data_IF_774337979226
#
_entry.id   IF_774337979226
#
_cell.length_a   1.000
_cell.length_b   1.000
_cell.length_c   1.000
_cell.angle_alpha   90.00
_cell.angle_beta   90.00
_cell.angle_gamma   90.00
#
_symmetry.space_group_name_H-M   'P 1'
#
loop_
_entity.id
_entity.type
_entity.pdbx_description
1 polymer ?
#
# COMPACT_ATOMS: atom_id res chain seq x y z
N UNK A 1 -17.69 -11.65 -15.77
CA UNK A 1 -18.23 -12.70 -16.15
C UNK A 1 -18.40 -13.24 -18.06
N UNK A 2 -18.23 -13.93 -18.65
CA UNK A 2 -18.63 -13.65 -20.45
C UNK A 2 -19.42 -14.61 -20.59
N UNK A 3 -19.26 -16.06 -21.33
CA UNK A 3 -19.73 -17.00 -21.86
C UNK A 3 -20.47 -17.97 -20.77
N UNK A 4 -21.25 -18.75 -21.26
CA UNK A 4 -22.53 -19.29 -20.04
C UNK A 4 -21.58 -20.76 -19.68
N UNK A 5 -20.53 -21.10 -20.29
CA UNK A 5 -19.60 -22.16 -19.80
C UNK A 5 -18.37 -22.00 -20.26
N UNK A 6 -17.10 -22.39 -19.97
CA UNK A 6 -15.62 -22.52 -21.04
C UNK A 6 -16.15 -22.69 -22.53
N UNK A 7 -15.64 -22.29 -23.56
CA UNK A 7 -15.25 -22.62 -24.59
C UNK A 7 -13.84 -23.14 -25.10
N UNK A 8 -14.06 -24.25 -26.28
CA UNK A 8 -12.97 -24.27 -27.11
C UNK A 8 -12.62 -23.09 -28.00
N UNK A 9 -11.42 -22.45 -27.50
CA UNK A 9 -10.70 -21.24 -27.99
C UNK A 9 -10.05 -21.31 -29.46
N UNK A 10 -10.01 -22.58 -30.16
CA UNK A 10 -10.09 -22.62 -31.48
C UNK A 10 -11.07 -22.31 -32.34
N UNK A 11 -12.04 -22.64 -31.56
CA UNK A 11 -13.65 -22.41 -32.24
C UNK A 11 -14.21 -21.14 -32.34
N UNK A 12 -14.01 -20.54 -31.09
CA UNK A 12 -14.55 -19.44 -30.73
C UNK A 12 -13.97 -18.74 -30.34
N UNK A 13 -12.81 -18.63 -30.91
CA UNK A 13 -11.33 -17.44 -30.56
C UNK A 13 -11.56 -16.25 -31.88
N UNK A 14 -11.71 -15.05 -31.13
CA UNK A 14 -11.45 -13.75 -31.96
C UNK A 14 -13.45 -13.70 -32.35
N UNK A 15 -14.35 -14.69 -32.13
CA UNK A 15 -15.24 -14.51 -31.84
C UNK A 15 -16.44 -14.32 -30.65
N UNK A 16 -15.95 -14.68 -29.13
CA UNK A 16 -16.13 -14.20 -28.34
C UNK A 16 -15.13 -13.91 -27.57
N UNK A 17 -15.82 -12.72 -26.24
CA UNK A 17 -14.62 -12.23 -25.82
C UNK A 17 -14.06 -13.02 -24.11
N UNK A 18 -12.62 -12.85 -24.37
CA UNK A 18 -12.20 -14.06 -23.52
C UNK A 18 -12.60 -12.80 -22.07
N UNK A 19 -12.96 -13.02 -21.39
CA UNK A 19 -13.45 -12.36 -19.66
C UNK A 19 -11.88 -12.19 -18.97
N UNK A 20 -10.88 -12.78 -19.34
CA UNK A 20 -9.10 -12.41 -18.88
C UNK A 20 -8.77 -11.47 -19.56
N UNK A 21 -9.10 -11.05 -20.67
CA UNK A 21 -8.15 -10.03 -21.66
C UNK A 21 -8.71 -9.19 -21.37
N UNK A 22 -10.55 -9.05 -21.21
CA UNK A 22 -10.88 -7.85 -20.59
C UNK A 22 -10.71 -7.46 -19.65
N UNK A 23 -10.66 -8.22 -18.56
CA UNK A 23 -10.11 -8.03 -17.08
C UNK A 23 -8.68 -7.54 -16.90
N UNK A 24 -7.63 -8.19 -17.60
CA UNK A 24 -6.52 -7.74 -17.50
C UNK A 24 -6.43 -6.29 -18.39
N UNK A 25 -7.13 -5.85 -19.21
CA UNK A 25 -6.99 -4.63 -19.90
C UNK A 25 -7.88 -3.60 -18.77
N UNK A 26 -8.76 -3.83 -18.36
CA UNK A 26 -9.69 -3.25 -17.50
C UNK A 26 -8.20 -2.37 -16.43
N UNK A 27 -7.56 -3.56 -15.72
CA UNK A 27 -6.80 -3.69 -14.66
C UNK A 27 -5.46 -2.45 -15.19
N UNK A 28 -4.92 -2.88 -16.19
CA UNK A 28 -3.83 -1.90 -17.04
C UNK A 28 -4.47 -0.78 -17.41
N UNK A 29 -5.34 -0.05 -17.49
CA UNK A 29 -6.32 1.29 -17.96
C UNK A 29 -6.32 1.79 -16.73
N UNK A 30 -6.35 1.35 -15.44
CA UNK A 30 -6.86 2.21 -14.10
C UNK A 30 -5.00 3.28 -14.19
N UNK A 31 -3.65 2.72 -14.65
CA UNK A 31 -2.83 3.22 -14.55
C UNK A 31 -2.11 4.18 -16.03
N UNK A 32 -1.95 5.09 -16.07
CA UNK A 32 -0.54 5.64 -16.80
C UNK A 32 0.42 5.01 -17.10
N UNK A 33 0.92 5.18 -18.29
CA UNK A 33 2.13 4.92 -18.64
C UNK A 33 3.28 6.04 -17.92
N UNK A 34 3.05 7.09 -16.88
CA UNK A 34 3.81 7.73 -16.05
C UNK A 34 3.13 6.98 -14.66
N UNK A 35 2.43 6.04 -14.18
CA UNK A 35 2.39 5.18 -13.20
C UNK A 35 1.58 6.22 -12.15
N UNK A 36 0.38 7.00 -12.84
CA UNK A 36 -0.49 7.88 -12.21
C UNK A 36 -1.96 7.43 -12.23
N UNK A 37 -2.75 6.79 -11.04
CA UNK A 37 -4.25 6.22 -11.25
C UNK A 37 -4.82 7.33 -11.96
N UNK A 38 -5.90 6.64 -12.81
CA UNK A 38 -6.37 7.27 -14.05
C UNK A 38 -8.31 7.53 -13.36
N UNK A 39 -8.40 7.02 -12.26
CA UNK A 39 -9.43 7.15 -11.61
C UNK A 39 -9.92 8.48 -11.47
N UNK A 40 -11.29 8.75 -12.08
CA UNK A 40 -11.75 10.22 -12.01
C UNK A 40 -12.04 10.78 -10.38
N UNK A 41 -10.84 11.77 -10.45
CA UNK A 41 -11.39 12.36 -8.45
C UNK A 41 -10.59 11.98 -7.89
N UNK A 42 -9.77 10.76 -8.11
CA UNK A 42 -9.08 9.91 -7.32
C UNK A 42 -8.21 10.46 -6.51
N UNK A 43 -7.12 11.87 -6.68
CA UNK A 43 -6.42 12.26 -6.09
C UNK A 43 -6.74 14.16 -5.50
N UNK A 44 -8.33 14.36 -5.87
CA UNK A 44 -8.39 15.50 -5.13
C UNK A 44 -8.75 15.53 -3.90
N UNK A 45 -8.24 14.13 -2.99
CA UNK A 45 -8.40 14.15 -1.35
C UNK A 45 -6.81 14.37 -1.49
N UNK A 46 -5.76 14.15 -2.20
CA UNK A 46 -4.61 13.20 -1.69
C UNK A 46 -3.89 14.90 -1.55
N UNK A 47 -3.32 15.42 -0.54
CA UNK A 47 -2.24 16.61 0.06
C UNK A 47 -1.17 16.30 -0.91
N UNK A 48 -0.79 17.70 -1.31
CA UNK A 48 0.39 18.15 -1.90
C UNK A 48 1.20 18.33 -1.00
N UNK A 49 2.22 17.92 -0.44
CA UNK A 49 3.46 18.39 0.63
C UNK A 49 4.75 19.49 -0.29
N UNK A 50 4.45 20.12 0.52
CA UNK A 50 5.58 20.97 0.35
C UNK A 50 7.28 21.02 -0.07
N UNK A 51 7.67 21.20 -0.99
CA UNK A 51 9.59 20.58 -1.13
C UNK A 51 10.19 20.38 -0.07
N UNK A 52 9.83 21.26 1.12
CA UNK A 52 10.77 21.13 2.22
C UNK A 52 10.11 19.92 3.13
N UNK A 53 8.87 20.00 2.77
CA UNK A 53 9.45 18.08 3.46
C UNK A 53 9.03 17.42 3.02
N UNK A 54 9.15 17.28 1.80
CA UNK A 54 9.52 16.23 0.73
C UNK A 54 11.31 16.18 1.05
N UNK A 55 12.21 17.16 0.82
CA UNK A 55 13.43 17.24 1.33
C UNK A 55 13.43 16.24 3.00
N UNK A 56 12.80 17.11 3.69
CA UNK A 56 12.86 16.43 5.21
C UNK A 56 13.05 14.93 4.95
N UNK A 57 11.96 14.37 4.67
CA UNK A 57 11.27 12.94 4.07
C UNK A 57 12.98 12.11 3.72
N UNK A 58 13.36 12.45 2.46
CA UNK A 58 14.55 12.29 1.66
C UNK A 58 16.15 12.04 2.58
N UNK A 59 15.82 13.15 4.20
CA UNK A 59 16.80 12.87 4.71
C UNK A 59 17.29 11.68 5.34
N UNK A 60 16.11 10.70 5.81
CA UNK A 60 15.98 8.95 5.90
C UNK A 60 17.34 8.38 5.09
N UNK A 61 18.49 8.03 5.46
CA UNK A 61 19.29 7.14 4.29
C UNK A 61 18.79 5.58 3.80
N UNK A 62 18.70 6.28 2.43
CA UNK A 62 17.67 5.15 1.18
C UNK A 62 18.97 4.89 0.12
N UNK A 63 19.43 3.67 -0.17
CA UNK A 63 20.61 3.59 -0.84
C UNK A 63 19.41 2.38 -2.07
N UNK A 64 19.19 3.44 -3.16
CA UNK A 64 18.40 2.67 -3.71
C UNK A 64 18.99 1.59 -5.21
N UNK A 65 20.29 1.51 -5.36
CA UNK A 65 20.90 0.44 -5.58
C UNK A 65 20.98 -1.03 -4.77
N UNK A 66 21.34 -0.80 -3.35
CA UNK A 66 21.05 -1.74 -2.32
C UNK A 66 19.70 -2.30 -1.93
N UNK A 67 18.77 -1.54 -2.49
CA UNK A 67 16.87 -1.95 -2.14
C UNK A 67 16.86 -2.47 -3.66
N UNK A 68 17.24 -2.25 -4.62
CA UNK A 68 17.31 -2.94 -5.93
C UNK A 68 18.42 -4.50 -5.65
N UNK A 69 18.92 -4.55 -5.78
CA UNK A 69 19.99 -5.68 -5.11
C UNK A 69 19.44 -6.93 -3.99
N UNK A 70 18.93 -6.09 -3.24
CA UNK A 70 18.07 -6.92 -2.00
C UNK A 70 16.90 -7.53 -2.44
N UNK A 71 15.93 -6.95 -3.52
CA UNK A 71 14.51 -7.06 -3.73
C UNK A 71 14.76 -7.72 -5.33
N UNK A 72 16.18 -7.99 -5.33
CA UNK A 72 16.31 -8.62 -6.70
C UNK A 72 16.27 -8.37 -7.75
N UNK A 73 15.54 -6.73 -8.15
CA UNK A 73 15.46 -6.24 -9.25
C UNK A 73 16.13 -4.87 -10.31
N UNK A 74 16.28 -4.82 -11.42
CA UNK A 74 16.83 -4.26 -12.50
C UNK A 74 16.40 -2.57 -12.05
N UNK A 75 15.33 -2.74 -11.97
CA UNK A 75 14.51 -1.23 -11.80
C UNK A 75 13.21 -1.10 -10.69
N UNK A 76 13.15 -0.06 -10.15
CA UNK A 76 11.74 0.59 -9.36
C UNK A 76 10.79 1.21 -10.64
N UNK A 77 9.68 1.16 -10.19
CA UNK A 77 8.16 1.76 -11.28
C UNK A 77 7.63 2.41 -10.37
N UNK A 78 6.96 3.46 -10.48
CA UNK A 78 5.76 4.33 -10.17
C UNK A 78 5.46 5.52 -10.40
N UNK A 79 5.04 6.38 -9.69
CA UNK A 79 4.39 7.69 -10.17
C UNK A 79 5.73 8.69 -10.38
N UNK A 80 5.43 9.49 -11.60
CA UNK A 80 6.67 9.84 -12.18
C UNK A 80 6.50 11.37 -11.24
N UNK A 81 7.97 11.46 -11.02
CA UNK A 81 7.95 13.13 -10.31
C UNK A 81 8.21 12.19 -9.09
N UNK A 82 8.27 11.35 -7.96
CA UNK A 82 8.18 11.06 -6.81
C UNK A 82 9.54 9.89 -6.73
N UNK A 83 10.49 10.16 -5.38
CA UNK A 83 10.92 9.03 -5.30
C UNK A 83 10.08 8.08 -4.98
N UNK A 84 10.99 6.54 -4.60
CA UNK A 84 10.95 5.42 -4.26
C UNK A 84 10.30 5.35 -2.77
N UNK A 85 10.55 6.58 -1.97
CA UNK A 85 10.45 6.50 -0.61
C UNK A 85 8.82 7.37 -0.24
N UNK A 86 8.71 8.40 -1.63
CA UNK A 86 7.26 9.24 -1.33
C UNK A 86 6.75 8.65 -2.05
N UNK A 87 7.24 7.24 -3.18
CA UNK A 87 5.99 6.56 -3.47
C UNK A 87 4.95 5.39 -2.36
N UNK A 88 5.93 5.29 -1.91
CA UNK A 88 5.68 4.13 -0.55
C UNK A 88 5.08 5.13 0.73
N UNK A 89 5.40 6.41 0.78
CA UNK A 89 4.81 6.73 2.40
C UNK A 89 3.31 8.20 2.30
N UNK A 90 3.74 8.65 0.65
CA UNK A 90 2.69 10.05 0.85
C UNK A 90 2.27 9.75 -0.76
N UNK A 91 2.35 8.61 -1.77
CA UNK A 91 1.67 8.56 -2.42
C UNK A 91 0.64 7.43 -2.67
N UNK A 92 -0.62 7.77 -3.08
CA UNK A 92 -1.80 6.26 -2.95
C UNK A 92 -1.29 5.55 -3.96
N UNK A 93 -1.44 4.27 -3.83
CA UNK A 93 -1.38 2.98 -4.97
C UNK A 93 -2.49 2.62 -5.07
N UNK A 94 -2.47 1.13 -6.24
CA UNK A 94 -3.59 0.42 -6.93
C UNK A 94 -2.66 -0.48 -7.11
N UNK A 95 -2.74 -1.62 -6.61
CA UNK A 95 -1.82 -3.14 -6.65
C UNK A 95 -2.98 -3.91 -6.79
N UNK A 96 -3.00 -5.26 -8.12
CA UNK A 96 -3.23 -6.14 -7.86
C UNK A 96 -3.06 -7.35 -7.58
N UNK A 97 -3.91 -8.13 -6.22
CA UNK A 97 -2.90 -9.17 -5.19
C UNK A 97 -3.17 -10.33 -5.67
N UNK A 98 -4.08 -10.72 -6.81
CA UNK A 98 -4.16 -11.80 -7.16
C UNK A 98 -5.58 -11.76 -8.68
N UNK A 99 -4.94 -12.11 -9.63
CA UNK A 99 -6.08 -12.49 -10.70
C UNK A 99 -5.59 -14.16 -10.96
N UNK A 100 -7.11 -14.69 -11.77
CA UNK A 100 -7.58 -15.65 -11.95
C UNK A 100 -8.40 -16.37 -12.65
N UNK A 101 -8.61 -17.11 -13.69
CA UNK A 101 -9.79 -17.55 -14.60
C UNK A 101 -8.97 -18.95 -15.11
N UNK A 102 -9.70 -19.76 -16.07
CA UNK A 102 -9.71 -20.48 -16.86
C UNK A 102 -8.86 -21.55 -16.39
N UNK A 103 -7.73 -21.65 -16.97
CA UNK A 103 -6.95 -23.06 -16.88
C UNK A 103 -5.45 -22.49 -16.25
N UNK A 104 -5.51 -23.28 -15.10
CA UNK A 104 -4.25 -22.65 -14.03
C UNK A 104 -3.37 -23.87 -13.70
N UNK A 105 -3.15 -24.83 -13.98
CA UNK A 105 -2.84 -25.88 -13.53
C UNK A 105 -1.78 -25.61 -15.02
N UNK A 106 -0.78 -27.09 -14.44
CA UNK A 106 0.38 -27.38 -15.46
C UNK A 106 0.64 -27.76 -16.81
N UNK A 107 1.15 -27.27 -17.44
CA UNK A 107 0.75 -28.01 -18.91
C UNK A 107 0.03 -26.55 -20.21
N UNK A 108 -0.36 -27.39 -20.79
CA UNK A 108 -1.23 -26.38 -22.04
C UNK A 108 -2.66 -26.34 -22.21
N UNK A 109 -3.99 -25.55 -22.01
CA UNK A 109 -5.05 -26.09 -22.44
C UNK A 109 -5.47 -24.90 -23.62
N UNK A 110 -6.21 -25.00 -24.37
CA UNK A 110 -6.81 -23.99 -25.09
C UNK A 110 -8.02 -23.88 -25.07
N UNK A 111 -8.61 -23.03 -24.27
CA UNK A 111 -9.92 -22.93 -23.27
C UNK A 111 -10.15 -21.47 -23.40
N UNK A 112 -11.06 -21.10 -23.66
CA UNK A 112 -11.61 -19.42 -23.46
C UNK A 112 -12.40 -19.92 -22.13
N UNK A 113 -12.32 -19.10 -20.71
CA UNK A 113 -12.73 -18.84 -19.70
C UNK A 113 -14.63 -18.52 -19.45
N UNK A 114 -14.91 -19.18 -19.05
CA UNK A 114 -16.38 -18.70 -18.73
C UNK A 114 -16.62 -17.20 -17.72
N UNK A 115 -14.93 -16.95 -16.47
CA UNK A 115 -15.19 -16.15 -15.69
C UNK A 115 -13.83 -15.89 -15.75
N UNK A 116 -13.56 -14.48 -15.21
CA UNK A 116 -12.69 -14.10 -14.48
C UNK A 116 -12.58 -13.42 -13.50
N UNK A 117 -11.76 -13.13 -12.44
CA UNK A 117 -11.87 -12.74 -11.33
C UNK A 117 -10.08 -12.11 -11.09
N UNK A 118 -10.13 -11.00 -10.38
CA UNK A 118 -9.14 -10.59 -9.15
C UNK A 118 -9.44 -10.11 -8.00
N UNK A 119 -8.18 -10.09 -7.80
CA UNK A 119 -8.74 -8.94 -5.60
C UNK A 119 -7.58 -7.97 -6.13
N UNK A 120 -8.00 -6.79 -5.70
CA UNK A 120 -7.10 -5.57 -5.78
C UNK A 120 -7.24 -4.47 -5.06
N UNK A 121 -6.52 -3.81 -4.55
CA UNK A 121 -6.13 -2.92 -2.71
C UNK A 121 -5.89 -1.34 -3.74
N UNK A 122 -6.00 -0.41 -2.75
CA UNK A 122 -5.38 0.74 -2.83
C UNK A 122 -5.13 0.88 -1.53
N UNK A 123 -3.71 1.66 -1.54
CA UNK A 123 -2.77 2.26 -0.31
C UNK A 123 -3.27 3.44 -0.57
N UNK A 124 -4.13 4.23 0.44
CA UNK A 124 -4.34 5.53 0.47
C UNK A 124 -3.64 6.25 1.59
N UNK A 125 -3.40 7.66 1.24
CA UNK A 125 -3.04 8.34 1.89
C UNK A 125 -3.95 9.45 3.09
N UNK A 126 -3.38 10.67 3.62
CA UNK A 126 -4.56 11.31 5.00
C UNK A 126 -5.29 12.42 3.35
N UNK A 127 -6.35 12.43 4.24
CA UNK A 127 -7.83 13.04 3.74
C UNK A 127 -8.63 11.66 2.34
N UNK A 128 -8.06 10.79 2.29
CA UNK A 128 -8.71 9.99 1.45
C UNK A 128 -9.37 8.88 2.02
N UNK A 129 -10.90 9.27 1.80
CA UNK A 129 -11.96 8.32 2.31
C UNK A 129 -12.50 6.65 1.51
N UNK A 130 -12.27 5.97 2.06
CA UNK A 130 -11.82 3.98 1.84
C UNK A 130 -13.40 3.67 0.66
N UNK A 131 -14.62 4.24 0.89
CA UNK A 131 -15.58 3.93 0.47
C UNK A 131 -15.92 5.16 -0.47
N UNK A 132 -15.35 6.41 -0.69
CA UNK A 132 -15.37 6.81 -1.89
C UNK A 132 -14.35 6.20 -2.92
N UNK A 133 -13.24 6.09 -2.56
CA UNK A 133 -12.51 4.90 -3.43
C UNK A 133 -12.68 3.66 -3.85
N UNK A 134 -13.09 3.62 -3.15
CA UNK A 134 -13.78 1.69 -3.53
C UNK A 134 -14.98 2.16 -4.91
N UNK A 135 -15.74 2.90 -3.95
CA UNK A 135 -17.03 3.22 -5.29
C UNK A 135 -16.10 3.76 -6.80
N UNK A 136 -14.84 4.48 -6.52
CA UNK A 136 -14.85 5.10 -8.11
C UNK A 136 -14.24 3.69 -8.75
N UNK A 137 -13.34 2.89 -7.87
CA UNK A 137 -13.05 1.82 -8.65
C UNK A 137 -14.36 0.83 -9.08
N UNK A 138 -14.89 0.70 -8.34
CA UNK A 138 -16.40 0.23 -8.94
C UNK A 138 -16.97 0.80 -9.90
N UNK A 139 -17.33 1.76 -9.90
CA UNK A 139 -17.73 2.59 -10.84
C UNK A 139 -17.19 2.68 -12.39
N UNK A 140 -15.67 2.52 -12.05
CA UNK A 140 -14.67 2.29 -13.77
C UNK A 140 -14.63 0.86 -14.14
N UNK A 141 -14.96 -0.12 -13.15
CA UNK A 141 -15.63 -1.54 -13.86
C UNK A 141 -16.38 -1.30 -14.64
N UNK A 142 -17.57 -1.20 -13.78
CA UNK A 142 -18.99 -1.07 -14.09
C UNK A 142 -18.95 -0.17 -15.90
N UNK A 143 -18.57 0.91 -16.28
CA UNK A 143 -18.75 2.04 -16.95
C UNK A 143 -17.82 1.51 -17.93
N UNK A 144 -16.44 0.95 -17.54
CA UNK A 144 -15.77 0.39 -18.80
C UNK A 144 -15.78 -0.66 -19.37
N UNK A 145 -16.77 -1.87 -18.74
CA UNK A 145 -16.59 -3.14 -19.19
C UNK A 145 -17.46 -2.64 -20.61
N UNK A 146 -16.77 -3.63 -21.43
CA UNK A 146 -17.83 -4.05 -23.31
C UNK A 146 -18.97 -4.86 -22.79
N UNK A 147 -20.07 -4.69 -23.18
CA UNK A 147 -21.31 -5.40 -23.50
C UNK A 147 -21.18 -6.86 -23.36
N UNK A 148 -19.95 -7.28 -23.72
CA UNK A 148 -19.57 -8.80 -23.76
C UNK A 148 -19.39 -9.69 -23.19
N UNK A 149 -18.91 -9.01 -22.14
CA UNK A 149 -18.76 -9.13 -20.39
C UNK A 149 -20.18 -8.64 -19.52
N UNK A 150 -20.27 -9.05 -18.23
CA UNK A 150 -21.03 -8.96 -17.61
C UNK A 150 -19.93 -8.55 -15.83
N UNK A 151 -19.92 -7.58 -14.81
CA UNK A 151 -18.73 -7.39 -14.32
C UNK A 151 -19.75 -7.25 -12.90
N UNK A 152 -19.13 -7.77 -11.72
CA UNK A 152 -19.59 -7.57 -10.13
C UNK A 152 -18.10 -7.60 -9.47
N UNK A 153 -18.65 -6.14 -8.72
CA UNK A 153 -17.68 -5.81 -8.23
C UNK A 153 -18.04 -5.42 -6.36
N UNK A 154 -17.19 -6.32 -5.30
CA UNK A 154 -17.51 -6.26 -4.18
C UNK A 154 -16.82 -5.55 -3.14
N UNK A 155 -17.10 -4.39 -2.60
CA UNK A 155 -16.46 -4.24 -1.46
C UNK A 155 -16.14 -4.50 -0.30
N UNK A 156 -14.88 -5.10 0.67
CA UNK A 156 -14.51 -6.37 1.00
C UNK A 156 -14.20 -5.50 2.58
N UNK A 157 -13.23 -4.75 2.33
CA UNK A 157 -12.63 -3.41 3.52
C UNK A 157 -12.15 -2.33 3.01
N UNK A 158 -12.53 -1.27 4.55
CA UNK A 158 -11.50 -0.21 4.19
C UNK A 158 -10.66 0.58 5.30
N UNK A 159 -9.74 1.47 5.40
CA UNK A 159 -8.91 1.49 6.23
C UNK A 159 -8.96 3.06 6.28
N UNK A 160 -8.86 4.21 7.59
CA UNK A 160 -8.83 5.23 7.57
C UNK A 160 -6.99 5.59 7.45
N UNK A 161 -6.57 6.34 6.88
CA UNK A 161 -4.98 6.77 7.12
C UNK A 161 -4.76 7.67 8.48
N UNK A 162 -3.63 7.11 9.13
CA UNK A 162 -3.38 8.16 9.97
C UNK A 162 -2.18 8.67 9.56
N UNK A 163 -2.19 9.78 10.06
CA UNK A 163 -1.01 10.61 10.32
C UNK A 163 -0.74 11.29 12.16
N UNK A 164 0.40 11.00 12.13
CA UNK A 164 1.09 11.17 14.46
C UNK A 164 1.58 12.71 14.01
N UNK A 165 1.35 13.53 14.57
CA UNK A 165 1.95 14.76 14.57
C UNK A 165 3.77 14.73 15.22
N UNK A 166 4.49 15.42 14.62
CA UNK A 166 5.55 15.29 15.17
C UNK A 166 5.68 16.17 16.10
N UNK A 167 4.68 17.09 16.92
CA UNK A 167 4.72 17.92 17.43
C UNK A 167 4.26 17.25 18.92
N UNK A 168 3.36 16.19 18.73
CA UNK A 168 3.06 15.67 19.69
C UNK A 168 3.88 15.64 20.93
N UNK A 169 3.66 15.56 22.17
CA UNK A 169 4.45 14.72 23.42
C UNK A 169 4.60 13.29 23.58
N UNK A 170 4.57 12.63 22.37
CA UNK A 170 4.44 11.31 22.42
C UNK A 170 5.59 11.16 21.49
N UNK A 171 5.55 11.53 20.69
CA UNK A 171 6.18 11.96 19.51
C UNK A 171 7.82 12.06 19.97
N UNK A 172 7.60 13.55 20.49
CA UNK A 172 9.25 14.16 21.43
C UNK A 172 9.80 13.32 21.93
N UNK A 173 8.78 12.73 23.12
CA UNK A 173 9.09 11.75 24.71
C UNK A 173 10.11 10.46 23.25
N UNK A 174 9.64 10.26 22.41
CA UNK A 174 10.10 8.72 22.08
C UNK A 174 11.64 8.97 20.88
N UNK A 175 11.27 10.02 20.06
CA UNK A 175 12.23 10.80 19.87
C UNK A 175 13.55 11.01 20.62
N UNK A 176 13.06 11.50 21.68
CA UNK A 176 14.44 11.66 22.89
C UNK A 176 14.69 10.36 23.27
N UNK A 177 13.67 8.89 23.61
CA UNK A 177 13.84 8.01 24.19
C UNK A 177 15.13 7.23 22.95
N UNK A 178 14.54 7.35 21.83
CA UNK A 178 15.70 6.85 20.51
C UNK A 178 17.09 7.12 20.30
N UNK A 179 17.38 8.60 21.07
CA UNK A 179 18.42 9.49 20.59
C UNK A 179 19.04 8.91 22.51
N UNK A 180 18.77 8.64 23.02
CA UNK A 180 19.02 8.40 24.47
C UNK A 180 20.36 6.78 24.23
N UNK A 181 18.88 5.97 23.64
CA UNK A 181 19.28 4.32 23.51
C UNK A 181 20.04 4.20 22.26
N UNK A 182 19.93 4.74 21.20
CA UNK A 182 20.74 4.54 19.71
C UNK A 182 21.68 5.52 19.57
N UNK A 183 22.01 6.93 20.49
CA UNK A 183 22.73 7.48 20.11
C UNK A 183 22.88 8.51 18.75
N UNK A 184 21.71 8.16 18.14
CA UNK A 184 20.81 9.33 16.89
C UNK A 184 19.68 9.64 16.87
N UNK A 185 19.47 10.79 17.07
CA UNK A 185 18.11 11.19 16.72
C UNK A 185 17.31 10.78 15.28
N UNK A 186 15.89 9.86 15.58
CA UNK A 186 15.12 9.47 14.67
C UNK A 186 15.09 10.36 13.24
N UNK A 187 14.72 10.02 12.82
CA UNK A 187 13.98 10.89 11.32
C UNK A 187 12.38 9.97 11.83
N UNK A 188 11.12 10.95 11.47
CA UNK A 188 10.06 10.84 11.32
C UNK A 188 10.02 9.96 9.92
N UNK A 189 9.24 8.70 9.77
CA UNK A 189 9.08 8.20 8.35
C UNK A 189 7.41 8.16 8.20
N UNK A 190 6.91 8.41 7.11
CA UNK A 190 5.78 7.25 7.15
C UNK A 190 6.06 6.26 6.05
N UNK A 191 4.67 5.21 6.56
CA UNK A 191 4.70 3.36 6.09
C UNK A 191 4.01 3.92 5.13
N UNK A 192 3.93 2.32 4.57
CA UNK A 192 2.94 2.29 3.06
C UNK A 192 1.95 1.23 3.79
N UNK A 193 2.72 0.73 4.48
CA UNK A 193 1.79 -0.56 6.00
C UNK A 193 0.41 0.35 6.19
N UNK A 194 -0.28 -0.76 7.38
CA UNK A 194 -1.58 -0.08 7.55
C UNK A 194 -2.08 -0.80 8.81
N UNK A 195 -2.26 -0.35 9.54
CA UNK A 195 -2.23 -0.31 11.01
C UNK A 195 -4.24 -0.05 11.38
N UNK A 196 -5.16 -0.48 11.11
CA UNK A 196 -6.45 0.20 10.91
C UNK A 196 -6.97 0.78 12.71
N UNK A 197 -6.38 0.34 13.53
CA UNK A 197 -7.09 0.30 15.29
C UNK A 197 -6.25 1.80 15.65
N UNK A 198 -5.26 2.51 14.62
CA UNK A 198 -4.53 3.55 15.26
C UNK A 198 -5.65 4.83 14.45
N UNK A 199 -6.37 4.73 13.58
CA UNK A 199 -7.52 5.83 13.19
C UNK A 199 -8.20 5.88 14.03
N UNK A 200 -8.67 4.23 14.39
CA UNK A 200 -9.92 3.92 15.15
C UNK A 200 -9.18 4.49 16.57
N UNK A 201 -8.46 4.24 17.13
CA UNK A 201 -8.28 4.91 18.42
C UNK A 201 -8.18 6.45 18.67
N UNK A 202 -7.46 7.20 18.00
CA UNK A 202 -7.67 8.60 17.41
C UNK A 202 -9.01 9.17 17.46
N UNK A 203 -10.13 8.74 16.33
CA UNK A 203 -11.34 8.73 16.38
C UNK A 203 -12.49 8.82 17.55
N UNK A 204 -12.01 7.51 18.55
CA UNK A 204 -13.15 7.28 19.47
C UNK A 204 -12.34 7.86 20.87
N UNK A 205 -11.01 7.70 20.81
CA UNK A 205 -10.24 8.30 22.47
C UNK A 205 -10.27 9.55 22.38
N UNK A 206 -9.78 10.04 21.09
CA UNK A 206 -9.07 11.55 20.90
C UNK A 206 -8.16 11.81 21.67
N UNK A 207 -7.51 10.20 21.28
CA UNK A 207 -5.88 10.88 21.83
C UNK A 207 -4.73 10.48 20.52
N UNK A 208 -3.81 10.61 20.87
CA UNK A 208 -2.61 10.85 19.85
C UNK A 208 -2.00 9.91 19.87
N UNK A 209 -1.92 8.50 18.91
CA UNK A 209 -1.23 7.46 19.52
C UNK A 209 0.41 7.78 18.98
N UNK A 210 1.33 6.82 19.59
CA UNK A 210 2.74 7.35 18.99
C UNK A 210 2.97 5.37 18.09
N UNK A 211 3.90 5.41 17.31
CA UNK A 211 4.20 4.31 16.95
C UNK A 211 5.64 4.04 16.98
N UNK A 212 6.56 3.27 17.47
CA UNK A 212 7.93 2.66 17.74
C UNK A 212 8.13 1.84 17.19
N UNK A 213 8.70 1.98 15.86
CA UNK A 213 9.13 0.73 14.86
C UNK A 213 10.72 0.35 15.78
N UNK A 214 10.99 -1.13 15.85
CA UNK A 214 12.18 -2.02 16.12
C UNK A 214 12.60 -2.76 15.07
N UNK A 215 11.61 -3.00 14.15
CA UNK A 215 12.22 -4.61 13.25
C UNK A 215 12.83 -3.49 11.86
N UNK A 216 13.50 -4.48 11.24
CA UNK A 216 14.18 -4.02 10.05
C UNK A 216 13.24 -4.70 8.75
N UNK A 217 13.50 -3.97 7.44
CA UNK A 217 13.02 -4.56 6.19
C UNK A 217 13.61 -5.92 5.94
N UNK A 218 14.50 -6.33 6.60
CA UNK A 218 15.50 -8.07 6.32
C UNK A 218 14.00 -8.90 7.51
N UNK A 219 13.23 -8.33 8.47
CA UNK A 219 12.28 -9.57 8.98
C UNK A 219 11.35 -9.99 8.37
N UNK A 220 11.04 -9.45 7.17
CA UNK A 220 10.01 -10.22 6.62
C UNK A 220 8.51 -10.83 6.63
N UNK A 221 8.27 -9.97 7.44
CA UNK A 221 6.90 -10.11 7.66
C UNK A 221 6.14 -10.11 6.88
N UNK A 222 5.03 -11.16 6.86
CA UNK A 222 3.77 -12.00 6.46
C UNK A 222 4.54 -13.03 4.89
N UNK A 223 6.19 -13.02 4.89
CA UNK A 223 6.69 -14.10 4.13
C UNK A 223 7.32 -15.24 4.87
N UNK A 224 7.52 -16.40 4.40
CA UNK A 224 8.80 -17.36 4.51
C UNK A 224 9.72 -16.61 5.62
N UNK A 225 10.00 -17.78 6.52
CA UNK A 225 11.44 -17.26 7.42
C UNK A 225 11.45 -15.77 8.06
N UNK A 226 10.28 -15.18 7.99
CA UNK A 226 10.00 -14.51 9.09
C UNK A 226 10.64 -14.56 10.48
N UNK A 227 11.74 -13.27 10.67
CA UNK A 227 12.74 -13.53 12.15
C UNK A 227 12.13 -11.96 12.63
N UNK A 228 13.42 -11.96 14.03
CA UNK A 228 13.46 -10.70 14.34
C UNK A 228 14.80 -10.56 15.19
N UNK A 229 15.64 -9.65 15.20
CA UNK A 229 16.75 -10.04 15.87
C UNK A 229 16.85 -9.32 17.22
N UNK A 230 17.29 -10.22 18.35
CA UNK A 230 18.03 -10.21 19.55
C UNK A 230 18.44 -9.12 20.10
N UNK A 231 19.26 -8.04 18.78
CA UNK A 231 19.89 -6.84 19.21
C UNK A 231 18.85 -5.99 19.42
N UNK A 232 17.94 -5.81 18.32
CA UNK A 232 16.83 -5.25 18.15
C UNK A 232 15.68 -4.98 19.26
N UNK A 233 15.54 -6.19 19.62
CA UNK A 233 14.48 -7.01 20.55
C UNK A 233 14.81 -6.33 21.84
N UNK A 234 16.44 -6.50 22.41
CA UNK A 234 16.70 -5.68 23.88
C UNK A 234 16.92 -4.00 23.55
N UNK A 235 17.01 -3.62 22.76
CA UNK A 235 17.28 -2.46 22.33
C UNK A 235 15.86 -1.66 22.73
N UNK A 236 14.72 -2.35 21.76
CA UNK A 236 13.38 -2.03 22.03
C UNK A 236 12.85 -2.00 23.34
N UNK A 237 13.50 -3.27 24.14
CA UNK A 237 13.08 -2.44 25.74
C UNK A 237 13.75 -1.60 26.67
N UNK A 238 14.60 -1.46 26.22
CA UNK A 238 15.67 -0.19 27.07
C UNK A 238 14.97 0.97 25.89
N UNK A 239 14.86 1.45 24.80
CA UNK A 239 13.97 2.48 23.97
C UNK A 239 12.82 2.59 24.77
N UNK A 240 11.42 1.41 24.83
CA UNK A 240 10.59 1.94 25.48
C UNK A 240 10.71 2.05 27.46
N UNK A 241 10.92 1.54 27.61
CA UNK A 241 11.85 2.37 29.24
C UNK A 241 12.24 3.25 29.26
N UNK A 242 13.15 4.40 28.35
CA UNK A 242 13.20 5.12 27.89
C UNK A 242 12.21 6.56 27.99
N UNK A 243 10.86 5.75 27.02
CA UNK A 243 10.10 6.37 26.38
C UNK A 243 9.04 6.65 27.71
N UNK A 244 9.04 5.90 28.50
CA UNK A 244 7.59 6.66 29.50
C UNK A 244 8.70 7.18 30.91
N UNK A 245 9.82 7.12 30.61
CA UNK A 245 10.84 7.98 31.81
C UNK A 245 10.56 9.62 31.17
N UNK A 246 11.22 10.07 29.79
CA UNK A 246 10.79 11.49 29.19
C UNK A 246 9.22 11.76 28.61
N UNK A 247 8.63 10.72 28.50
CA UNK A 247 6.64 11.38 28.27
C UNK A 247 5.96 11.30 29.90
N UNK A 248 6.12 10.60 30.84
CA UNK A 248 5.85 11.14 32.19
C UNK A 248 6.80 12.35 32.44
N UNK A 249 8.07 12.79 32.01
CA UNK A 249 8.71 13.99 32.41
C UNK A 249 8.11 15.21 31.51
N UNK A 250 7.65 15.13 30.32
CA UNK A 250 6.63 16.37 29.45
C UNK A 250 5.50 16.06 29.94
N UNK A 251 4.82 15.49 30.07
CA UNK A 251 3.68 14.87 30.31
C UNK A 251 3.06 16.16 31.90
N UNK A 252 3.81 16.36 32.65
CA UNK A 252 3.41 17.59 33.66
C UNK A 252 3.60 18.73 33.57
#
# INVERSE_FOLDING_TARGET
TGPNRDLHSGVYGGAVANPINVLAKLIADMQDEDGRITLPGFYDDVEQLSDEAREEMDRAPFDLAAYKKDLGIEEVKGEKGFSTIERVGIRPSLDVNGIWGGYTGEGAKTVLPSKAYAKISSRLVPHQDSEKVANMIKNYFVENAPKSVKVDVKFHHGGTPAVISIESIGYRAASKAFEETWGKTPIPTREGGSIPIVALFMEELGVEPILMGFGLDSDAIHSPNEHYGLFNFYRGIETISHFYRFFTEMSK
#
